data_IF_467191965484
#
_entry.id   IF_467191965484
#
_cell.length_a   1.000
_cell.length_b   1.000
_cell.length_c   1.000
_cell.angle_alpha   90.00
_cell.angle_beta   90.00
_cell.angle_gamma   90.00
#
_symmetry.space_group_name_H-M   'P 1'
#
loop_
_entity.id
_entity.type
_entity.pdbx_description
1 polymer ?
#
# COMPACT_ATOMS: atom_id res chain seq x y z
N UNK A 1 -44.76 -4.20 0.14
CA UNK A 1 -43.47 -4.23 -0.34
C UNK A 1 -42.78 -2.92 -0.03
N UNK A 2 -41.76 -3.11 1.01
CA UNK A 2 -40.97 -2.00 1.38
C UNK A 2 -40.01 -1.62 -0.32
N UNK A 3 -40.18 -0.07 -1.04
CA UNK A 3 -39.66 -0.12 -2.39
C UNK A 3 -38.32 0.45 -2.29
N UNK A 4 -37.44 -0.43 -1.28
CA UNK A 4 -35.86 -0.37 -1.81
C UNK A 4 -35.42 -0.34 -3.12
N UNK A 5 -35.34 0.41 -3.86
CA UNK A 5 -34.57 0.91 -4.70
C UNK A 5 -33.35 0.22 -4.97
N UNK A 6 -32.88 -1.31 -5.37
CA UNK A 6 -31.50 -1.93 -5.72
C UNK A 6 -30.82 -0.82 -6.01
N UNK A 7 -30.00 -0.51 -5.04
CA UNK A 7 -28.92 0.68 -5.15
C UNK A 7 -27.39 -0.05 -5.90
N UNK A 8 -26.91 -0.44 -6.61
CA UNK A 8 -25.08 -0.51 -6.98
C UNK A 8 -24.34 0.19 -6.44
N UNK A 9 -23.71 0.67 -5.70
CA UNK A 9 -22.65 1.43 -5.67
C UNK A 9 -21.47 0.94 -6.57
N UNK A 10 -20.67 2.47 -7.22
CA UNK A 10 -20.02 2.37 -8.88
C UNK A 10 -18.85 2.74 -7.80
N UNK A 11 -17.40 2.56 -7.66
CA UNK A 11 -16.19 3.35 -7.23
C UNK A 11 -15.71 4.25 -8.02
N UNK A 12 -15.79 5.74 -8.02
CA UNK A 12 -15.13 6.62 -8.99
C UNK A 12 -13.02 6.11 -8.36
N UNK A 13 -12.59 6.09 -9.05
CA UNK A 13 -11.30 6.08 -8.70
C UNK A 13 -10.55 6.55 -9.25
N UNK A 14 -9.27 6.10 -9.66
CA UNK A 14 -7.75 6.94 -9.83
C UNK A 14 -7.53 6.80 -11.39
N UNK A 15 -6.64 7.73 -12.11
CA UNK A 15 -5.65 7.06 -13.29
C UNK A 15 -6.66 7.01 -14.70
N UNK A 16 -6.43 5.86 -15.42
CA UNK A 16 -7.36 5.21 -16.32
C UNK A 16 -9.05 4.55 -15.70
N UNK A 17 -8.69 3.99 -14.76
CA UNK A 17 -10.46 3.33 -14.47
C UNK A 17 -10.83 4.48 -14.09
N UNK A 18 -10.79 5.51 -13.74
CA UNK A 18 -11.31 6.74 -13.72
C UNK A 18 -11.88 7.62 -15.13
N UNK A 19 -10.63 7.44 -15.73
CA UNK A 19 -11.01 7.72 -17.03
C UNK A 19 -12.61 6.71 -18.07
N UNK A 20 -12.20 5.65 -17.86
CA UNK A 20 -13.08 4.62 -18.29
C UNK A 20 -14.38 4.68 -17.65
N UNK A 21 -14.65 4.93 -16.26
CA UNK A 21 -16.18 5.11 -15.56
C UNK A 21 -16.61 6.50 -16.65
N UNK A 22 -15.90 7.58 -16.75
CA UNK A 22 -16.62 8.58 -16.88
C UNK A 22 -17.36 8.29 -18.63
N UNK A 23 -16.68 7.18 -19.64
CA UNK A 23 -17.42 7.03 -20.62
C UNK A 23 -18.78 5.67 -20.01
N UNK A 24 -18.41 4.66 -19.57
CA UNK A 24 -18.87 3.64 -19.22
C UNK A 24 -20.62 3.99 -18.21
N UNK A 25 -19.82 4.36 -16.87
CA UNK A 25 -21.25 4.49 -15.90
C UNK A 25 -22.82 4.84 -16.54
N UNK A 26 -22.31 6.52 -17.57
CA UNK A 26 -23.25 6.80 -18.15
C UNK A 26 -24.38 5.91 -19.09
N UNK A 27 -23.59 4.73 -19.87
CA UNK A 27 -23.95 3.49 -20.43
C UNK A 27 -24.93 2.70 -19.46
N UNK A 28 -24.20 2.46 -18.21
CA UNK A 28 -24.77 1.18 -17.38
C UNK A 28 -26.27 2.05 -16.64
N UNK A 29 -25.95 3.27 -16.32
CA UNK A 29 -27.34 3.69 -15.95
C UNK A 29 -28.28 4.00 -16.96
N UNK A 30 -28.16 4.31 -18.31
CA UNK A 30 -29.14 4.23 -19.36
C UNK A 30 -29.58 2.60 -19.67
N UNK A 31 -28.67 1.64 -19.20
CA UNK A 31 -29.30 0.47 -19.77
C UNK A 31 -30.16 -0.11 -18.54
N UNK A 32 -29.88 0.71 -17.13
CA UNK A 32 -30.28 -0.45 -16.39
C UNK A 32 -31.63 0.82 -15.70
N UNK A 33 -32.20 1.91 -16.51
CA UNK A 33 -32.97 3.05 -15.81
C UNK A 33 -34.85 1.91 -15.93
N UNK A 34 -34.77 1.45 -16.97
CA UNK A 34 -35.94 0.56 -17.05
C UNK A 34 -36.23 -0.61 -16.04
N UNK A 35 -34.80 -1.01 -14.92
CA UNK A 35 -35.18 -2.02 -14.04
C UNK A 35 -35.21 -1.64 -12.94
N UNK A 36 -35.48 -0.68 -12.62
CA UNK A 36 -35.22 -0.35 -10.95
C UNK A 36 -33.81 0.20 -10.42
N UNK A 37 -32.89 -0.12 -11.02
CA UNK A 37 -31.80 -0.43 -10.62
C UNK A 37 -30.44 0.90 -10.89
N UNK A 38 -30.53 1.34 -9.43
CA UNK A 38 -29.89 2.75 -9.50
C UNK A 38 -28.30 2.71 -9.84
N UNK A 39 -27.53 3.55 -10.13
CA UNK A 39 -26.17 3.47 -9.90
C UNK A 39 -25.56 5.05 -9.09
N UNK A 40 -25.22 4.51 -8.22
CA UNK A 40 -24.55 5.53 -7.20
C UNK A 40 -22.81 5.27 -7.07
N UNK A 41 -22.30 6.91 -7.61
CA UNK A 41 -20.62 6.85 -8.11
C UNK A 41 -20.02 7.63 -6.38
N UNK A 42 -19.41 6.66 -5.82
CA UNK A 42 -18.79 6.99 -3.91
C UNK A 42 -17.24 7.33 -4.83
N UNK A 43 -16.58 8.12 -4.29
CA UNK A 43 -15.38 8.51 -4.65
C UNK A 43 -14.95 7.99 -4.02
N UNK A 44 -13.71 7.39 -4.01
CA UNK A 44 -11.98 6.74 -3.19
C UNK A 44 -11.22 7.05 -3.63
N UNK A 45 -10.76 7.69 -4.58
CA UNK A 45 -9.55 8.38 -5.52
C UNK A 45 -8.84 8.77 -4.32
N UNK A 46 -7.23 8.80 -4.51
CA UNK A 46 -6.34 10.13 -3.57
C UNK A 46 -6.91 10.60 -3.11
N UNK A 47 -7.06 11.67 -4.20
CA UNK A 47 -7.32 13.10 -4.01
C UNK A 47 -8.59 12.90 -3.22
N UNK A 48 -9.56 12.41 -3.71
CA UNK A 48 -11.01 12.03 -2.75
C UNK A 48 -10.82 11.49 -1.25
N UNK A 49 -10.06 10.99 -0.65
CA UNK A 49 -9.36 10.54 0.68
C UNK A 49 -8.55 11.48 1.35
N UNK A 50 -7.89 12.31 0.47
CA UNK A 50 -7.65 13.01 1.10
C UNK A 50 -7.87 14.43 1.52
N UNK A 51 -9.29 14.94 0.57
CA UNK A 51 -9.71 15.71 0.66
C UNK A 51 -11.09 15.76 2.24
N UNK A 52 -11.15 14.47 2.34
CA UNK A 52 -12.21 13.94 3.34
C UNK A 52 -11.74 13.65 4.37
N UNK A 53 -10.26 13.84 4.84
CA UNK A 53 -9.70 13.47 6.01
C UNK A 53 -9.13 14.83 6.09
N UNK A 54 -9.62 15.51 5.94
CA UNK A 54 -8.97 17.27 6.05
C UNK A 54 -9.80 18.34 5.94
N UNK A 55 -11.27 18.13 6.54
CA UNK A 55 -12.10 19.20 6.40
C UNK A 55 -12.45 20.31 6.93
N UNK A 56 -11.72 20.49 7.66
CA UNK A 56 -11.51 21.08 9.01
C UNK A 56 -10.69 22.84 8.20
N UNK A 57 -9.89 22.35 6.96
CA UNK A 57 -9.41 23.33 6.46
C UNK A 57 -9.89 23.36 4.97
N UNK A 58 -10.90 23.09 4.53
CA UNK A 58 -11.55 23.33 3.50
C UNK A 58 -13.04 24.28 3.57
N UNK A 59 -13.21 24.94 2.33
CA UNK A 59 -14.31 25.79 2.53
C UNK A 59 -15.34 24.52 2.16
N UNK A 60 -16.59 25.19 2.70
CA UNK A 60 -17.84 24.68 2.20
C UNK A 60 -18.37 23.47 0.81
N UNK A 61 -17.78 24.20 -0.03
CA UNK A 61 -17.89 24.16 -1.68
C UNK A 61 -16.78 23.08 -1.87
N UNK A 62 -16.05 22.99 -0.98
CA UNK A 62 -14.42 21.77 -1.26
C UNK A 62 -14.78 20.38 -0.85
N UNK A 63 -15.77 20.57 1.01
CA UNK A 63 -15.56 19.63 1.56
C UNK A 63 -16.62 18.36 0.99
N UNK A 64 -16.14 17.19 1.00
CA UNK A 64 -17.09 16.00 0.74
C UNK A 64 -16.66 15.17 1.77
N UNK A 65 -17.67 13.85 1.37
CA UNK A 65 -18.05 12.78 2.74
C UNK A 65 -16.82 12.12 2.39
N UNK A 66 -16.56 11.39 3.58
CA UNK A 66 -15.53 9.85 3.45
C UNK A 66 -16.24 8.97 2.98
N UNK A 67 -16.54 9.00 2.03
CA UNK A 67 -17.24 7.68 1.06
C UNK A 67 -16.25 6.36 1.42
N UNK A 68 -15.22 6.28 2.03
CA UNK A 68 -14.48 5.26 2.34
C UNK A 68 -14.85 4.75 3.37
N UNK A 69 -14.87 5.67 4.58
CA UNK A 69 -15.86 5.19 5.78
C UNK A 69 -17.37 4.96 5.60
N UNK A 70 -17.99 5.48 5.16
CA UNK A 70 -19.28 4.91 4.56
C UNK A 70 -19.18 3.73 3.90
N UNK A 71 -18.35 3.13 2.70
CA UNK A 71 -18.27 2.19 1.98
C UNK A 71 -18.06 0.85 3.24
N UNK A 72 -17.29 0.81 3.86
CA UNK A 72 -16.64 0.28 5.10
C UNK A 72 -18.23 -0.16 6.17
N UNK A 73 -19.11 0.66 6.27
CA UNK A 73 -20.32 0.77 6.92
C UNK A 73 -21.13 0.02 6.20
N UNK A 74 -21.34 -0.09 5.34
CA UNK A 74 -22.08 -0.86 4.15
C UNK A 74 -21.48 -1.99 4.00
N UNK A 75 -20.60 -1.91 3.34
CA UNK A 75 -19.77 -3.21 3.02
C UNK A 75 -20.24 -4.65 4.46
N UNK A 76 -20.57 -3.90 5.88
CA UNK A 76 -21.11 -4.92 7.26
C UNK A 76 -22.53 -5.25 7.22
N UNK A 77 -23.20 -4.65 6.09
CA UNK A 77 -24.90 -4.69 5.75
C UNK A 77 -25.76 -5.63 4.44
N UNK A 78 -26.36 -6.28 5.04
CA UNK A 78 -26.95 -7.45 3.29
C UNK A 78 -27.39 -6.85 2.56
N UNK A 79 -27.46 -4.98 2.22
CA UNK A 79 -27.76 -4.02 1.18
C UNK A 79 -26.82 -3.77 0.36
N UNK A 80 -25.56 -4.25 0.77
CA UNK A 80 -24.05 -3.98 0.05
C UNK A 80 -23.96 -4.39 -1.30
N UNK A 81 -24.08 -3.71 -2.54
CA UNK A 81 -23.76 -4.02 -3.77
C UNK A 81 -23.04 -3.19 -4.32
N UNK A 82 -21.40 -3.62 -4.35
CA UNK A 82 -20.58 -2.18 -5.04
C UNK A 82 -19.39 -3.34 -5.44
N UNK A 83 -19.40 -2.10 -6.65
CA UNK A 83 -18.65 -2.74 -8.04
C UNK A 83 -17.32 -1.37 -7.97
N UNK A 84 -16.38 -2.73 -7.25
CA UNK A 84 -14.87 -1.71 -6.45
C UNK A 84 -14.06 -1.87 -8.33
N UNK A 85 -13.64 -0.68 -8.66
CA UNK A 85 -12.38 -0.70 -9.63
C UNK A 85 -11.11 -0.40 -8.99
N UNK A 86 -9.84 -0.60 -10.18
CA UNK A 86 -8.77 -0.30 -9.29
C UNK A 86 -8.22 1.09 -8.84
N UNK A 87 -7.79 1.27 -8.14
CA UNK A 87 -7.48 2.56 -7.60
C UNK A 87 -6.31 2.30 -7.33
N UNK A 88 -5.39 3.85 -6.94
CA UNK A 88 -4.01 3.62 -5.97
C UNK A 88 -3.94 3.50 -4.79
N UNK A 89 -2.59 2.71 -4.57
CA UNK A 89 -2.50 2.66 -2.92
C UNK A 89 -1.65 3.32 -3.19
N UNK A 90 -1.26 4.18 -2.04
CA UNK A 90 -0.04 5.67 -2.46
C UNK A 90 1.10 5.47 -1.67
N UNK A 91 2.14 5.59 -2.85
CA UNK A 91 3.77 5.35 -2.37
C UNK A 91 3.31 6.98 -1.71
N UNK A 92 4.87 7.17 -0.79
CA UNK A 92 4.75 8.39 -0.17
C UNK A 92 5.00 9.65 -1.46
N UNK A 93 5.76 9.46 -2.38
CA UNK A 93 5.65 10.13 -3.50
C UNK A 93 4.61 10.51 -4.36
N UNK A 94 3.61 9.69 -4.47
CA UNK A 94 2.05 10.01 -5.07
C UNK A 94 1.64 10.62 -4.02
N UNK A 95 1.53 10.15 -2.64
CA UNK A 95 0.74 11.40 -1.85
C UNK A 95 1.36 12.71 -2.20
N UNK A 96 2.53 12.97 -2.32
CA UNK A 96 3.09 14.13 -1.92
C UNK A 96 3.00 15.38 -3.26
N UNK A 97 2.89 14.25 -4.52
CA UNK A 97 2.34 14.94 -6.06
C UNK A 97 0.53 15.27 -5.66
N UNK A 98 -0.14 14.60 -4.92
CA UNK A 98 -1.64 14.70 -4.70
C UNK A 98 -1.64 15.90 -4.41
N UNK A 99 -1.11 15.91 -2.64
CA UNK A 99 -1.29 17.20 -2.25
C UNK A 99 -1.20 18.42 -2.50
N UNK A 100 0.34 18.37 -3.54
CA UNK A 100 0.89 19.68 -4.30
C UNK A 100 -0.52 20.21 -5.30
N UNK A 101 -0.85 19.29 -5.74
CA UNK A 101 -2.02 19.05 -7.08
C UNK A 101 -2.98 19.73 -6.43
N UNK A 102 -3.34 19.47 -5.42
CA UNK A 102 -4.71 19.64 -4.67
C UNK A 102 -4.57 21.46 -3.87
N UNK A 103 -3.17 21.72 -3.65
CA UNK A 103 -2.71 22.70 -3.06
C UNK A 103 -3.02 24.20 -4.25
N UNK A 104 -2.68 23.20 -5.18
CA UNK A 104 -2.38 24.36 -6.80
C UNK A 104 -3.68 24.49 -7.02
N UNK A 105 -4.58 23.86 -6.72
CA UNK A 105 -6.05 23.76 -7.27
C UNK A 105 -6.68 24.99 -5.85
N UNK A 106 -6.09 25.35 -4.82
CA UNK A 106 -6.70 25.81 -3.59
C UNK A 106 -7.24 25.17 -2.91
N UNK A 107 -6.86 23.84 -2.37
CA UNK A 107 -7.27 23.27 -1.18
C UNK A 107 -5.88 23.30 -0.44
N UNK A 108 -6.52 23.98 1.22
CA UNK A 108 -5.61 24.11 1.72
C UNK A 108 -5.43 22.71 2.65
N UNK A 109 -5.03 21.83 2.28
CA UNK A 109 -4.34 20.76 2.77
C UNK A 109 -3.10 20.56 3.02
N UNK A 110 -2.30 20.50 4.34
CA UNK A 110 -1.41 20.18 4.90
C UNK A 110 -0.24 19.70 4.48
N UNK A 111 0.93 20.25 3.91
CA UNK A 111 2.13 19.17 3.65
C UNK A 111 1.81 18.06 4.38
N UNK A 112 2.72 16.99 3.71
CA UNK A 112 3.10 15.47 4.52
C UNK A 112 4.38 15.50 4.96
N UNK A 113 4.43 15.69 6.64
CA UNK A 113 5.87 15.75 7.16
C UNK A 113 6.38 14.37 7.36
N UNK A 114 7.38 14.30 7.19
CA UNK A 114 8.57 13.37 6.55
C UNK A 114 8.86 12.76 7.88
N UNK A 115 9.63 14.18 8.47
CA UNK A 115 10.56 13.98 10.25
C UNK A 115 9.18 14.58 10.91
N UNK A 116 7.92 14.25 11.12
CA UNK A 116 7.17 15.42 12.20
C UNK A 116 7.56 15.66 13.20
N UNK A 117 7.80 16.92 13.74
CA UNK A 117 8.07 17.95 15.11
C UNK A 117 6.83 17.89 16.05
N UNK A 118 6.61 17.20 16.88
CA UNK A 118 5.98 17.61 17.92
C UNK A 118 3.84 17.00 17.62
N UNK A 119 3.88 17.19 18.47
CA UNK A 119 1.79 16.58 18.74
C UNK A 119 1.32 17.50 17.23
N UNK A 120 1.11 18.40 16.56
CA UNK A 120 0.46 19.10 15.36
C UNK A 120 0.77 17.85 14.04
N UNK A 121 1.96 17.73 13.74
CA UNK A 121 2.35 17.40 12.59
C UNK A 121 2.54 15.72 13.01
N UNK A 122 2.81 15.23 14.26
CA UNK A 122 2.37 13.88 14.19
C UNK A 122 0.57 13.85 13.79
N UNK A 123 -0.36 14.29 14.34
CA UNK A 123 -1.62 14.48 14.28
C UNK A 123 -1.90 14.51 12.56
N UNK A 124 -1.42 15.17 11.76
CA UNK A 124 -1.24 15.17 9.95
C UNK A 124 -0.53 13.97 9.89
N UNK A 125 0.45 13.72 10.00
CA UNK A 125 0.66 12.02 9.85
C UNK A 125 0.36 11.37 9.94
N UNK A 126 -0.40 11.07 10.88
CA UNK A 126 -1.47 10.01 11.80
C UNK A 126 -2.51 9.79 10.52
N UNK A 127 -3.34 11.24 10.07
CA UNK A 127 -4.21 11.26 9.07
C UNK A 127 -3.96 10.72 7.74
N UNK A 128 -2.70 10.92 7.17
CA UNK A 128 -2.19 11.08 5.83
C UNK A 128 -1.74 8.84 5.75
N UNK A 129 -1.32 8.56 7.26
CA UNK A 129 -1.20 7.00 7.08
C UNK A 129 -2.44 6.29 6.88
N UNK A 130 -3.89 6.97 7.33
CA UNK A 130 -4.78 6.15 6.52
C UNK A 130 -5.38 6.51 4.96
N UNK A 131 -4.38 7.04 4.51
CA UNK A 131 -4.93 7.64 2.71
C UNK A 131 -3.84 6.64 2.27
N UNK A 132 -2.53 6.66 3.24
CA UNK A 132 -1.44 5.69 2.44
C UNK A 132 -1.20 4.11 2.11
N UNK A 133 -0.71 3.69 0.94
CA UNK A 133 -0.63 2.83 0.91
C UNK A 133 -2.14 1.58 0.43
N UNK A 134 -2.32 0.79 0.97
CA UNK A 134 -3.09 -0.30 0.50
C UNK A 134 -4.67 0.20 1.68
N UNK A 135 -5.22 1.38 1.65
CA UNK A 135 -6.06 1.84 2.69
C UNK A 135 -7.29 0.95 1.99
N UNK A 136 -7.94 0.82 1.05
CA UNK A 136 -9.17 0.59 0.34
C UNK A 136 -9.71 -0.26 0.75
N UNK A 137 -8.53 -1.68 0.14
CA UNK A 137 -8.97 -2.85 0.09
C UNK A 137 -9.18 -3.68 1.91
N UNK A 138 -8.49 -3.07 2.88
CA UNK A 138 -8.68 -3.38 4.24
C UNK A 138 -10.31 -2.89 5.00
N UNK A 139 -10.86 -1.75 4.36
CA UNK A 139 -12.19 -1.56 4.48
C UNK A 139 -13.42 -2.58 4.34
N UNK A 140 -12.92 -2.66 2.51
CA UNK A 140 -14.22 -3.08 1.77
C UNK A 140 -14.40 -4.49 1.75
N UNK A 141 -13.06 -5.36 2.46
CA UNK A 141 -13.26 -6.60 1.97
C UNK A 141 -13.38 -7.61 3.22
N UNK A 142 -14.60 -7.24 3.55
CA UNK A 142 -15.46 -8.10 4.79
C UNK A 142 -16.02 -9.14 4.18
N UNK A 143 -15.10 -9.87 4.32
CA UNK A 143 -15.21 -11.22 3.07
C UNK A 143 -13.94 -12.25 2.89
N UNK A 144 -14.46 -13.07 2.14
CA UNK A 144 -13.24 -13.87 1.49
C UNK A 144 -13.61 -14.10 -0.14
N UNK A 145 -12.08 -14.45 -0.52
CA UNK A 145 -11.71 -14.22 -2.46
C UNK A 145 -12.29 -15.22 -3.30
N UNK A 146 -13.98 -15.27 -4.05
CA UNK A 146 -13.43 -16.14 -5.47
C UNK A 146 -12.66 -15.39 -6.47
N UNK A 147 -11.92 -15.73 -7.02
CA UNK A 147 -11.04 -15.18 -8.05
C UNK A 147 -10.82 -16.27 -9.14
N UNK A 148 -11.44 -15.89 -10.29
CA UNK A 148 -11.31 -17.19 -11.58
C UNK A 148 -11.61 -16.42 -12.45
N UNK A 149 -11.27 -17.11 -13.81
CA UNK A 149 -10.86 -16.39 -15.03
C UNK A 149 -12.60 -17.05 -15.87
N UNK A 150 -12.89 -15.86 -16.33
CA UNK A 150 -14.25 -16.12 -17.06
C UNK A 150 -14.10 -17.08 -18.03
N UNK A 151 -15.11 -17.54 -18.04
CA UNK A 151 -15.18 -18.46 -19.66
C UNK A 151 -15.25 -18.09 -20.66
N UNK A 152 -15.44 -17.48 -20.88
CA UNK A 152 -15.74 -16.25 -22.85
C UNK A 152 -14.03 -15.80 -22.37
N UNK A 153 -13.82 -15.40 -21.25
CA UNK A 153 -12.05 -14.90 -21.18
C UNK A 153 -11.17 -16.13 -21.99
N UNK A 154 -11.70 -16.47 -21.06
CA UNK A 154 -10.35 -18.63 -21.45
C UNK A 154 -10.65 -18.79 -22.88
N UNK A 155 -11.57 -18.92 -23.22
CA UNK A 155 -11.91 -19.59 -24.66
C UNK A 155 -11.72 -18.14 -25.64
N UNK A 156 -11.44 -17.06 -25.74
CA UNK A 156 -11.05 -15.73 -26.34
C UNK A 156 -9.23 -15.59 -25.90
N UNK A 157 -8.81 -16.64 -25.27
CA UNK A 157 -7.47 -16.77 -24.79
C UNK A 157 -6.96 -18.00 -26.17
N UNK A 158 -7.23 -18.81 -25.85
CA UNK A 158 -7.43 -20.11 -26.60
C UNK A 158 -7.64 -19.76 -28.42
N UNK A 159 -8.80 -19.51 -28.57
CA UNK A 159 -8.53 -18.69 -30.30
C UNK A 159 -7.70 -17.70 -30.28
N UNK A 160 -6.86 -16.78 -29.80
CA UNK A 160 -6.00 -15.79 -29.75
C UNK A 160 -4.49 -15.91 -28.84
N UNK A 161 -4.23 -16.96 -28.66
CA UNK A 161 -2.54 -17.64 -27.85
C UNK A 161 -2.02 -15.66 -28.04
N UNK A 162 -1.50 -15.45 -26.43
CA UNK A 162 -0.88 -14.66 -26.47
C UNK A 162 0.49 -14.71 -26.44
N UNK A 163 1.74 -13.81 -26.84
CA UNK A 163 2.99 -14.23 -26.85
C UNK A 163 3.21 -14.94 -25.50
N UNK A 164 3.95 -16.03 -25.72
CA UNK A 164 4.99 -16.49 -24.35
C UNK A 164 6.42 -16.78 -24.87
N UNK A 165 7.54 -16.72 -24.33
CA UNK A 165 8.50 -16.41 -24.11
C UNK A 165 8.79 -17.61 -24.05
N UNK A 166 9.73 -18.18 -24.96
CA UNK A 166 9.93 -19.84 -25.44
C UNK A 166 10.99 -19.64 -23.65
N UNK A 167 11.05 -21.19 -23.25
CA UNK A 167 12.47 -21.68 -22.35
C UNK A 167 12.87 -22.30 -22.57
N UNK A 168 14.08 -22.38 -22.75
CA UNK A 168 15.38 -23.02 -23.32
C UNK A 168 15.78 -23.84 -22.29
N UNK A 169 16.71 -25.02 -21.80
CA UNK A 169 17.44 -25.82 -21.12
C UNK A 169 18.85 -24.47 -20.29
N UNK A 170 18.84 -23.40 -21.25
CA UNK A 170 20.29 -22.49 -20.71
C UNK A 170 19.79 -21.18 -20.19
N UNK A 171 18.54 -21.07 -19.80
CA UNK A 171 17.99 -20.32 -18.55
C UNK A 171 18.49 -20.53 -17.49
N UNK A 172 19.40 -19.28 -16.93
CA UNK A 172 19.58 -19.05 -15.65
C UNK A 172 18.99 -18.27 -14.65
N UNK A 173 18.03 -17.81 -15.00
CA UNK A 173 17.17 -17.55 -14.28
C UNK A 173 16.59 -18.24 -13.02
N UNK A 174 16.45 -17.68 -12.19
CA UNK A 174 16.26 -18.63 -10.75
C UNK A 174 15.52 -17.11 -9.17
N UNK A 175 14.97 -17.88 -8.51
CA UNK A 175 14.72 -17.30 -7.00
C UNK A 175 15.74 -17.40 -6.16
N UNK A 176 16.27 -16.53 -5.57
CA UNK A 176 17.00 -16.83 -4.08
C UNK A 176 16.12 -15.94 -3.30
N UNK A 177 16.27 -16.79 -1.84
CA UNK A 177 15.89 -16.55 -1.02
C UNK A 177 16.65 -16.61 0.35
N UNK A 178 16.29 -15.46 1.25
CA UNK A 178 17.25 -16.23 2.94
C UNK A 178 16.55 -17.47 3.20
N UNK A 179 17.94 -17.96 3.48
CA UNK A 179 17.61 -19.13 4.24
C UNK A 179 17.52 -19.36 5.75
N UNK A 180 17.98 -18.62 6.45
CA UNK A 180 17.69 -18.29 7.83
C UNK A 180 17.25 -16.68 7.93
N UNK A 181 17.27 -16.41 9.14
CA UNK A 181 17.17 -14.98 10.08
C UNK A 181 15.86 -14.01 8.97
N UNK A 182 15.25 -14.75 8.47
CA UNK A 182 13.61 -13.86 7.89
C UNK A 182 12.23 -14.50 8.75
N UNK A 183 11.83 -13.85 8.18
CA UNK A 183 10.27 -13.85 9.16
C UNK A 183 9.81 -15.43 8.52
N UNK A 184 9.88 -15.78 7.98
CA UNK A 184 9.52 -17.92 7.76
C UNK A 184 10.44 -18.38 8.45
N UNK A 185 11.17 -18.28 8.87
CA UNK A 185 12.44 -19.18 9.80
C UNK A 185 12.22 -18.34 11.17
N UNK A 186 11.50 -17.94 11.63
CA UNK A 186 11.56 -17.35 12.68
C UNK A 186 10.27 -16.98 13.68
N UNK A 187 8.77 -17.45 12.64
CA UNK A 187 7.38 -17.29 12.99
C UNK A 187 6.90 -18.32 14.56
N UNK A 188 6.75 -17.78 15.43
CA UNK A 188 5.52 -18.23 16.28
C UNK A 188 4.31 -18.05 16.23
N UNK A 189 3.27 -19.05 16.11
CA UNK A 189 1.80 -19.13 16.39
C UNK A 189 1.30 -19.52 17.15
N UNK A 190 0.20 -18.44 17.79
CA UNK A 190 -0.38 -18.66 19.54
C UNK A 190 -1.91 -18.91 19.08
N UNK A 191 -3.01 -19.48 18.97
CA UNK A 191 -4.64 -19.77 19.00
C UNK A 191 -5.14 -19.16 20.03
N UNK A 192 -5.86 -18.35 20.59
CA UNK A 192 -6.55 -17.58 21.82
C UNK A 192 -7.30 -18.20 22.21
N UNK A 193 -7.24 -19.46 23.48
CA UNK A 193 -8.18 -19.88 24.15
C UNK A 193 -9.68 -19.54 24.75
N UNK A 194 -9.20 -17.78 24.70
CA UNK A 194 -10.58 -17.25 24.91
C UNK A 194 -9.65 -15.38 24.66
N UNK A 195 -10.78 -14.89 24.57
CA UNK A 195 -10.50 -13.40 24.17
C UNK A 195 -10.26 -12.75 25.44
N UNK A 196 -9.41 -11.82 25.20
CA UNK A 196 -8.66 -10.66 26.02
C UNK A 196 -7.89 -9.99 24.98
N UNK A 197 -7.26 -9.22 25.47
CA UNK A 197 -6.31 -7.75 25.31
C UNK A 197 -4.83 -8.43 25.48
N UNK A 198 -4.29 -7.91 24.33
CA UNK A 198 -2.34 -8.31 24.31
C UNK A 198 -1.60 -6.77 24.13
N UNK A 199 -0.64 -7.29 25.25
CA UNK A 199 0.11 -5.56 24.67
C UNK A 199 1.80 -6.05 23.99
N UNK A 200 2.61 -5.29 22.94
CA UNK A 200 3.43 -5.67 22.70
C UNK A 200 4.58 -4.80 23.24
N UNK A 201 5.68 -5.74 23.82
CA UNK A 201 6.86 -4.80 23.88
C UNK A 201 8.25 -5.36 23.78
N UNK A 202 9.10 -4.14 23.68
CA UNK A 202 10.39 -4.18 23.31
C UNK A 202 10.99 -4.15 25.34
N UNK A 203 11.72 -5.38 25.75
CA UNK A 203 12.46 -5.60 26.28
C UNK A 203 13.95 -4.91 26.62
N UNK A 204 14.76 -4.36 26.58
CA UNK A 204 15.98 -4.06 25.97
C UNK A 204 17.41 -4.71 27.04
N UNK A 205 18.98 -4.73 26.82
CA UNK A 205 19.39 -5.51 27.32
C UNK A 205 19.63 -5.34 29.07
N UNK A 206 18.65 -3.84 29.24
CA UNK A 206 19.00 -3.23 31.38
C UNK A 206 17.99 -3.75 31.20
N UNK A 207 16.70 -4.44 30.35
CA UNK A 207 15.63 -4.89 31.28
C UNK A 207 14.27 -3.63 31.56
N UNK A 208 15.13 -2.63 30.61
CA UNK A 208 14.14 -1.72 30.05
C UNK A 208 12.73 -2.11 29.61
N UNK A 209 11.30 -1.57 29.87
CA UNK A 209 10.24 -1.94 28.87
C UNK A 209 9.68 -0.70 27.85
N UNK A 210 9.52 -0.71 26.42
CA UNK A 210 9.62 -0.20 26.03
C UNK A 210 8.07 -0.51 25.41
N UNK A 211 6.95 -0.02 25.59
CA UNK A 211 5.57 -0.66 24.72
C UNK A 211 5.34 -0.46 23.31
N UNK A 212 5.29 -1.14 22.45
CA UNK A 212 5.17 -0.63 21.14
C UNK A 212 3.67 -0.79 20.58
N UNK A 213 2.67 -1.74 21.29
CA UNK A 213 1.47 -1.36 21.26
C UNK A 213 0.57 -1.87 22.34
N UNK A 214 -0.19 -1.01 23.20
CA UNK A 214 -0.95 -1.39 24.16
C UNK A 214 -2.39 -2.04 23.90
N UNK A 215 -3.28 -2.52 24.09
CA UNK A 215 -4.08 -2.85 24.29
C UNK A 215 -4.83 -3.44 22.65
N UNK A 216 -4.65 -4.71 22.03
CA UNK A 216 -4.18 -5.02 21.12
C UNK A 216 -6.16 -6.32 21.41
N UNK A 217 -6.71 -5.58 21.42
CA UNK A 217 -7.85 -6.77 21.36
C UNK A 217 -8.08 -8.10 20.72
N UNK A 218 -8.29 -9.26 21.18
CA UNK A 218 -8.15 -10.43 20.05
C UNK A 218 -9.71 -11.74 21.15
N UNK A 219 -9.80 -12.30 20.10
CA UNK A 219 -10.72 -12.74 19.84
C UNK A 219 -10.77 -14.72 20.41
N UNK A 220 -12.00 -14.94 21.03
CA UNK A 220 -11.48 -16.09 21.31
C UNK A 220 -11.37 -17.21 19.76
N UNK A 221 -10.55 -17.90 19.99
CA UNK A 221 -10.05 -18.93 18.76
C UNK A 221 -9.29 -17.86 17.84
N UNK A 222 -8.65 -16.96 17.82
CA UNK A 222 -8.03 -15.87 17.40
C UNK A 222 -6.61 -16.71 16.85
N UNK A 223 -5.75 -16.53 15.71
CA UNK A 223 -4.61 -17.04 15.54
C UNK A 223 -3.86 -15.65 15.40
N UNK A 224 -2.66 -15.48 16.06
CA UNK A 224 -1.71 -14.19 16.27
C UNK A 224 -0.90 -14.89 16.30
N UNK A 225 0.23 -14.89 15.43
CA UNK A 225 1.89 -14.49 14.60
C UNK A 225 2.43 -13.71 14.52
N UNK A 226 4.07 -13.97 15.14
CA UNK A 226 4.85 -12.98 15.57
C UNK A 226 6.52 -13.38 14.76
N UNK A 227 7.12 -12.27 14.23
CA UNK A 227 7.79 -13.42 13.21
C UNK A 227 9.10 -11.68 13.36
N UNK A 228 10.50 -11.81 12.96
CA UNK A 228 11.62 -11.12 12.91
C UNK A 228 12.43 -11.66 11.82
N UNK A 229 12.56 -10.58 10.73
CA UNK A 229 13.24 -10.27 10.37
C UNK A 229 14.77 -9.69 10.61
N UNK A 230 16.04 -10.37 10.63
CA UNK A 230 17.51 -9.60 10.78
C UNK A 230 17.70 -9.23 9.71
N UNK A 231 17.92 -7.71 10.08
CA UNK A 231 18.98 -6.92 9.35
C UNK A 231 19.85 -7.33 9.06
N UNK A 232 21.06 -8.00 10.12
CA UNK A 232 22.27 -8.40 10.03
C UNK A 232 22.32 -9.94 8.52
N UNK A 233 21.28 -10.77 9.15
CA UNK A 233 21.51 -12.12 7.76
C UNK A 233 21.06 -11.20 6.66
N UNK A 234 19.75 -9.98 6.69
CA UNK A 234 19.43 -10.03 5.32
C UNK A 234 20.55 -8.89 4.44
N UNK A 235 21.20 -8.38 5.10
CA UNK A 235 22.13 -7.41 4.28
C UNK A 235 23.19 -8.18 3.87
N UNK A 236 23.34 -9.41 4.88
CA UNK A 236 24.62 -10.52 4.60
C UNK A 236 24.03 -11.21 2.87
N UNK A 237 22.55 -11.66 3.36
CA UNK A 237 22.42 -12.65 1.96
C UNK A 237 22.06 -11.15 0.72
N UNK A 238 21.53 -10.02 0.75
CA UNK A 238 21.85 -9.21 -0.07
C UNK A 238 23.28 -9.04 -1.10
N UNK A 239 24.13 -9.05 -0.09
CA UNK A 239 25.43 -8.63 -0.14
C UNK A 239 26.19 -9.95 -1.55
N UNK A 240 25.67 -11.08 -0.83
CA UNK A 240 25.98 -12.40 -1.38
C UNK A 240 25.65 -12.86 -3.08
N UNK A 241 23.94 -11.92 -3.13
CA UNK A 241 23.10 -12.22 -3.98
C UNK A 241 23.97 -11.48 -5.31
N UNK A 242 23.80 -9.68 -4.95
CA UNK A 242 24.19 -8.98 -5.65
C UNK A 242 25.89 -9.72 -6.25
N UNK A 243 26.65 -9.95 -5.36
CA UNK A 243 28.14 -10.73 -5.57
C UNK A 243 27.59 -11.88 -7.02
N UNK A 244 26.98 -13.17 -6.34
CA UNK A 244 26.26 -14.03 -7.46
C UNK A 244 26.31 -13.66 -8.66
N UNK A 245 25.37 -12.78 -8.87
CA UNK A 245 24.51 -12.17 -9.72
C UNK A 245 25.74 -11.36 -10.82
N UNK A 246 26.21 -10.62 -10.08
CA UNK A 246 27.74 -9.91 -10.75
C UNK A 246 28.87 -11.47 -11.46
N UNK A 247 29.09 -12.35 -10.63
CA UNK A 247 30.10 -13.40 -10.91
C UNK A 247 29.49 -14.10 -12.30
N UNK A 248 27.89 -14.84 -12.14
CA UNK A 248 27.28 -15.38 -13.00
C UNK A 248 26.60 -14.50 -14.39
N UNK A 249 26.94 -13.11 -14.46
CA UNK A 249 26.63 -12.68 -15.49
C UNK A 249 24.94 -11.88 -15.77
N UNK A 250 24.27 -11.46 -14.34
CA UNK A 250 22.82 -11.72 -14.69
C UNK A 250 22.44 -11.03 -14.06
N UNK A 251 21.25 -10.32 -14.43
CA UNK A 251 20.28 -9.40 -13.78
C UNK A 251 20.05 -9.55 -12.57
N UNK A 252 20.85 -9.17 -11.77
CA UNK A 252 19.94 -8.52 -10.60
C UNK A 252 18.75 -8.21 -10.51
N UNK A 253 17.92 -8.54 -9.77
CA UNK A 253 16.13 -8.13 -9.51
C UNK A 253 15.61 -8.26 -8.21
N UNK A 254 15.19 -7.09 -7.53
CA UNK A 254 14.58 -7.56 -6.54
C UNK A 254 13.04 -7.40 -6.49
N UNK A 255 12.38 -8.33 -6.31
CA UNK A 255 10.76 -8.54 -5.85
C UNK A 255 10.27 -7.80 -4.72
N UNK A 256 9.18 -7.32 -4.13
CA UNK A 256 8.96 -6.89 -3.35
C UNK A 256 7.42 -6.18 -3.62
N UNK A 257 6.92 -5.71 -2.32
CA UNK A 257 5.47 -5.47 -2.11
C UNK A 257 5.46 -3.73 -1.49
N UNK A 258 6.34 -3.18 -1.96
CA UNK A 258 6.37 -1.84 -1.18
C UNK A 258 5.10 -0.98 -0.46
N UNK A 259 4.08 -0.74 -1.52
CA UNK A 259 2.54 -0.25 -1.32
C UNK A 259 2.37 -0.81 -0.57
N UNK A 260 2.24 -1.90 -0.40
CA UNK A 260 0.86 -3.22 0.36
C UNK A 260 1.49 -3.42 1.65
N UNK A 261 2.86 -4.03 1.41
CA UNK A 261 3.43 -3.46 3.28
C UNK A 261 4.20 -2.34 3.23
N UNK A 262 3.24 -1.41 3.19
CA UNK A 262 4.04 0.39 3.82
C UNK A 262 5.01 0.28 4.63
N UNK A 263 5.45 -1.06 6.63
CA UNK A 263 6.22 -0.72 6.92
C UNK A 263 7.67 -1.87 6.88
N UNK A 264 7.36 -2.70 6.45
CA UNK A 264 8.39 -3.41 6.38
C UNK A 264 9.13 -3.76 4.97
N UNK A 265 8.22 -3.69 3.74
CA UNK A 265 8.92 -4.08 2.32
C UNK A 265 9.84 -2.29 2.12
N UNK A 266 9.33 -1.22 2.58
CA UNK A 266 10.31 0.22 2.20
C UNK A 266 11.63 -0.07 2.97
N UNK A 267 11.73 -0.31 4.19
CA UNK A 267 12.70 -0.34 5.18
C UNK A 267 13.69 -2.12 4.38
N UNK A 268 13.14 -3.42 3.81
CA UNK A 268 13.62 -3.97 3.20
C UNK A 268 14.26 -4.19 2.10
N UNK A 269 13.97 -2.69 1.34
CA UNK A 269 14.35 -2.03 0.19
C UNK A 269 15.11 -1.04 0.47
N UNK A 270 15.51 -0.45 1.47
CA UNK A 270 16.13 0.63 1.83
C UNK A 270 17.83 -0.01 1.71
N UNK A 271 17.62 -1.21 3.07
CA UNK A 271 18.61 -1.97 3.09
C UNK A 271 19.43 -2.78 1.52
N UNK A 272 18.38 -2.86 0.36
CA UNK A 272 19.23 -3.34 -0.77
C UNK A 272 19.56 -2.49 -1.11
N UNK A 273 18.75 -1.20 -1.84
CA UNK A 273 19.48 -0.16 -1.74
C UNK A 273 21.02 0.53 -1.37
N UNK A 274 20.88 0.17 -0.32
CA UNK A 274 22.58 0.95 0.57
C UNK A 274 23.53 -0.18 0.80
N UNK A 275 22.92 -1.93 0.01
CA UNK A 275 23.99 -2.64 0.45
C UNK A 275 23.98 -2.18 -1.14
N UNK A 276 23.80 -2.61 -2.66
CA UNK A 276 23.77 -2.24 -3.50
C UNK A 276 24.79 -1.35 -4.12
N UNK A 277 24.43 0.67 -3.34
CA UNK A 277 25.42 1.76 -3.66
C UNK A 277 26.39 2.11 -2.39
N UNK A 278 26.82 0.61 -1.70
CA UNK A 278 27.55 0.49 -0.26
C UNK A 278 28.55 1.69 -0.67
N UNK A 279 29.53 1.88 -1.75
CA UNK A 279 30.32 2.40 -2.57
C UNK A 279 30.19 4.29 -2.21
N UNK A 280 28.92 4.61 -2.69
CA UNK A 280 28.25 5.65 -2.29
C UNK A 280 27.85 6.22 -1.23
N UNK A 281 27.28 5.22 -0.02
CA UNK A 281 26.90 5.89 1.09
C UNK A 281 27.75 6.10 2.21
N UNK A 282 29.32 5.18 1.93
CA UNK A 282 30.42 4.92 2.59
C UNK A 282 30.87 6.32 2.34
N UNK A 283 31.37 6.71 1.26
CA UNK A 283 32.41 7.30 0.86
C UNK A 283 31.31 9.25 0.62
N UNK A 284 29.91 9.24 1.21
CA UNK A 284 29.92 10.36 0.83
C UNK A 284 28.34 10.48 2.21
N UNK A 285 28.00 9.53 3.33
CA UNK A 285 27.32 9.11 3.91
C UNK A 285 26.73 10.72 4.96
N UNK A 286 28.28 11.18 5.29
CA UNK A 286 27.86 13.00 5.83
C UNK A 286 27.21 13.74 5.42
N UNK A 287 27.36 14.07 4.12
CA UNK A 287 26.69 14.50 2.97
C UNK A 287 24.85 14.51 2.62
N UNK A 288 25.09 13.55 2.39
CA UNK A 288 23.49 12.58 2.37
C UNK A 288 22.95 12.32 3.25
N UNK A 289 23.32 12.55 4.74
CA UNK A 289 22.85 12.61 5.67
C UNK A 289 22.43 14.14 6.33
N UNK A 290 23.21 14.99 5.60
CA UNK A 290 22.85 16.50 5.76
C UNK A 290 21.20 16.61 4.97
N UNK A 291 21.27 16.00 3.90
CA UNK A 291 20.62 16.49 2.99
C UNK A 291 18.89 15.48 2.74
N UNK A 292 19.22 14.46 3.81
CA UNK A 292 18.19 13.84 4.27
C UNK A 292 17.96 12.87 3.61
N UNK A 293 18.69 12.29 3.24
CA UNK A 293 18.52 11.20 1.74
C UNK A 293 18.33 9.82 2.54
N UNK A 294 16.91 9.21 1.98
CA UNK A 294 16.32 8.36 2.63
C UNK A 294 16.15 6.88 1.82
N UNK A 295 17.16 6.05 1.61
CA UNK A 295 17.04 4.90 0.78
C UNK A 295 15.43 4.11 0.84
N UNK A 296 14.97 3.93 1.67
CA UNK A 296 13.40 3.26 1.73
C UNK A 296 12.70 4.06 0.57
N UNK A 297 13.06 5.70 0.31
CA UNK A 297 12.14 6.36 -1.29
C UNK A 297 12.69 5.64 -2.22
N UNK A 298 14.13 4.77 -1.80
CA UNK A 298 15.13 4.23 -3.30
C UNK A 298 16.27 5.30 -4.17
N UNK A 299 16.75 4.92 -4.87
CA UNK A 299 17.79 5.60 -5.13
C UNK A 299 17.24 6.86 -6.25
N UNK A 300 15.79 7.09 -6.51
CA UNK A 300 15.16 8.17 -6.50
C UNK A 300 15.71 9.36 -6.00
N UNK A 301 14.87 9.54 -4.78
CA UNK A 301 15.17 10.17 -3.35
C UNK A 301 16.50 10.44 -3.55
N UNK A 302 17.83 9.97 -3.51
CA UNK A 302 19.32 10.09 -3.64
C UNK A 302 19.38 11.39 -4.77
N UNK A 303 18.57 11.04 -5.81
CA UNK A 303 19.16 12.10 -7.16
C UNK A 303 18.10 12.87 -7.20
N UNK A 304 17.30 12.97 -6.29
CA UNK A 304 16.33 14.30 -6.51
C UNK A 304 17.08 15.66 -5.44
N UNK A 305 17.48 14.85 -4.26
CA UNK A 305 18.00 15.69 -3.24
C UNK A 305 19.52 16.46 -3.53
N UNK A 306 20.41 15.35 -4.34
CA UNK A 306 21.90 16.04 -4.89
C UNK A 306 21.61 17.34 -5.55
N UNK A 307 20.50 17.67 -6.56
CA UNK A 307 20.17 18.42 -7.48
C UNK A 307 20.20 19.72 -6.78
N UNK A 308 20.42 19.87 -5.39
CA UNK A 308 20.83 21.05 -4.39
C UNK A 308 22.11 21.31 -4.41
N UNK A 309 23.08 20.37 -4.65
CA UNK A 309 24.30 20.26 -4.73
C UNK A 309 25.09 21.49 -6.29
N UNK A 310 26.20 21.45 -5.99
CA UNK A 310 27.03 21.98 -7.15
C UNK A 310 27.14 21.24 -8.15
#
# INVERSE_FOLDING_TARGET
MTDDQLKIIYTKTDEAPALATRSLLPILRAFTSSSGIEFDLQDISLAGRIVANFPENLTDEQKQNDALSELGELAKTPAANIIKLPNISASIPQLQATIKELQDHGYDVPEYPEEPEGEPEEGVKARYARVLGSAVNPVLREGNSDRRVAAPVKAYAQANPHPMGEWTGGVKTHVSHMSEGDFFGSEQSHVMAAAGSVQIVLENAAGEITVLRDGLALQQGEVVDASVMSRSALRQFLAGEIADSQDRDLLFSLHMKATMMKVSDPIIFGHAVSVYYADVFEKHGEVLDELGVDPNNGIGDLYSKIESLP
#
